data_IF_906168881752
#
_entry.id   IF_906168881752
#
_cell.length_a   1.000
_cell.length_b   1.000
_cell.length_c   1.000
_cell.angle_alpha   90.00
_cell.angle_beta   90.00
_cell.angle_gamma   90.00
#
_symmetry.space_group_name_H-M   'P 1'
#
loop_
_entity.id
_entity.type
_entity.pdbx_description
1 polymer ?
#
# COMPACT_ATOMS: atom_id res chain seq x y z
N UNK A 1 -20.34 4.11 4.29
CA UNK A 1 -19.38 4.74 3.86
C UNK A 1 -18.02 4.83 4.47
N UNK A 2 -16.92 4.58 3.78
CA UNK A 2 -15.47 4.45 4.63
C UNK A 2 -14.82 5.99 4.43
N UNK A 3 -15.45 7.29 3.64
CA UNK A 3 -14.71 8.06 3.73
C UNK A 3 -13.86 9.09 4.84
N UNK A 4 -14.59 8.77 5.69
CA UNK A 4 -14.28 9.56 6.84
C UNK A 4 -13.09 8.46 7.94
N UNK A 5 -13.02 7.68 7.75
CA UNK A 5 -11.90 6.67 8.31
C UNK A 5 -10.94 6.76 7.32
N UNK A 6 -11.03 6.72 5.90
CA UNK A 6 -9.79 6.61 5.26
C UNK A 6 -9.34 7.97 5.23
N UNK A 7 -9.81 9.09 5.83
CA UNK A 7 -9.26 10.83 6.20
C UNK A 7 -8.45 10.45 7.12
N UNK A 8 -8.99 9.39 8.18
CA UNK A 8 -7.82 9.22 8.93
C UNK A 8 -6.26 8.83 8.51
N UNK A 9 -6.28 8.04 7.75
CA UNK A 9 -5.01 6.94 7.32
C UNK A 9 -4.68 7.73 6.22
N UNK A 10 -5.20 9.13 5.89
CA UNK A 10 -4.41 10.09 4.90
C UNK A 10 -4.08 11.58 6.18
N UNK A 11 -4.31 11.52 7.19
CA UNK A 11 -3.67 12.09 8.02
C UNK A 11 -2.65 11.63 9.03
N UNK A 12 -2.48 10.29 8.61
CA UNK A 12 -1.22 9.85 9.74
C UNK A 12 -1.92 8.93 10.88
N UNK A 13 -3.13 9.11 11.27
CA UNK A 13 -3.65 8.28 12.24
C UNK A 13 -4.53 7.15 11.66
N UNK A 14 -3.42 6.21 11.09
CA UNK A 14 -3.52 4.94 10.80
C UNK A 14 -4.35 3.77 11.01
N UNK A 15 -3.85 3.61 12.35
CA UNK A 15 -4.43 2.73 13.68
C UNK A 15 -5.77 2.74 13.64
N UNK A 16 -6.54 3.90 13.64
CA UNK A 16 -7.50 4.54 14.36
C UNK A 16 -8.17 4.44 13.07
N UNK A 17 -8.25 4.70 11.67
CA UNK A 17 -8.58 4.46 10.28
C UNK A 17 -8.78 2.96 10.08
N UNK A 18 -8.05 2.33 10.40
CA UNK A 18 -7.52 0.84 9.56
C UNK A 18 -9.04 0.18 11.16
N UNK A 19 -8.73 0.16 12.58
CA UNK A 19 -9.70 -0.42 13.33
C UNK A 19 -10.98 0.22 13.22
N UNK A 20 -10.96 1.45 12.55
CA UNK A 20 -12.62 2.09 12.28
C UNK A 20 -13.29 1.51 11.18
N UNK A 21 -12.04 1.15 10.08
CA UNK A 21 -12.23 -0.10 8.93
C UNK A 21 -12.83 -1.02 8.82
N UNK A 22 -11.56 -2.08 9.43
CA UNK A 22 -12.13 -3.33 9.66
C UNK A 22 -13.67 -3.54 10.49
N UNK A 23 -13.64 -2.88 11.74
CA UNK A 23 -15.30 -2.97 12.45
C UNK A 23 -16.57 -3.13 11.91
N UNK A 24 -16.33 -2.64 10.43
CA UNK A 24 -17.46 -1.94 9.64
C UNK A 24 -17.92 -3.02 8.30
N UNK A 25 -16.18 -3.50 7.86
CA UNK A 25 -16.15 -4.24 6.58
C UNK A 25 -16.81 -5.36 6.56
N UNK A 26 -17.24 -6.30 7.38
CA UNK A 26 -17.99 -7.04 7.01
C UNK A 26 -19.81 -6.79 6.67
N UNK A 27 -20.29 -5.29 6.41
CA UNK A 27 -21.56 -4.93 6.61
C UNK A 27 -21.11 -4.20 5.20
N UNK A 28 -20.24 -4.07 4.65
CA UNK A 28 -20.11 -3.42 3.32
C UNK A 28 -20.78 -4.59 1.94
N UNK A 29 -21.05 -3.86 1.12
CA UNK A 29 -21.14 -4.28 -0.22
C UNK A 29 -19.83 -5.23 -0.31
N UNK A 30 -19.65 -5.87 -1.23
CA UNK A 30 -18.25 -7.08 -0.87
C UNK A 30 -18.16 -6.56 -3.01
N UNK A 31 -18.09 -5.79 -3.54
CA UNK A 31 -17.51 -4.88 -4.66
C UNK A 31 -16.68 -4.30 -5.42
N UNK A 32 -16.34 -4.18 -6.22
CA UNK A 32 -15.35 -3.09 -6.98
C UNK A 32 -15.24 -1.40 -6.23
N UNK A 33 -16.53 -1.07 -5.88
CA UNK A 33 -15.99 0.13 -4.92
C UNK A 33 -15.59 -0.09 -3.58
N UNK A 34 -15.63 -1.17 -3.05
CA UNK A 34 -14.85 -1.28 -1.48
C UNK A 34 -13.42 -1.79 -2.26
N UNK A 35 -13.35 -2.76 -3.42
CA UNK A 35 -11.68 -2.51 -4.15
C UNK A 35 -10.89 -1.54 -4.07
N UNK A 36 -11.56 -0.68 -4.61
CA UNK A 36 -10.87 0.81 -4.78
C UNK A 36 -10.65 1.16 -3.38
N UNK A 37 -11.05 1.62 -2.52
CA UNK A 37 -11.38 2.16 -1.17
C UNK A 37 -10.16 1.56 -0.56
N UNK A 38 -9.92 -0.42 -0.10
CA UNK A 38 -9.05 -0.79 0.15
C UNK A 38 -8.10 -0.64 -0.03
N UNK A 39 -7.89 -0.40 -1.60
CA UNK A 39 -6.62 0.05 -2.55
C UNK A 39 -5.71 1.23 -1.51
N UNK A 40 -7.10 2.25 -1.75
CA UNK A 40 -5.98 3.60 -1.09
C UNK A 40 -5.93 3.39 0.42
N UNK A 41 -6.87 2.59 1.12
CA UNK A 41 -5.30 2.13 2.24
C UNK A 41 -4.77 1.66 2.45
N UNK A 42 -4.58 0.91 1.60
CA UNK A 42 -3.16 -0.37 1.62
C UNK A 42 -2.09 0.52 0.75
N UNK A 43 -2.12 1.47 -0.37
CA UNK A 43 -1.07 2.58 -0.45
C UNK A 43 -0.92 3.45 0.49
N UNK A 44 -1.98 4.15 1.44
CA UNK A 44 -1.66 5.11 2.10
C UNK A 44 -1.30 4.52 3.63
N UNK A 45 -1.42 3.47 3.80
CA UNK A 45 -0.72 2.74 5.12
C UNK A 45 0.31 2.65 5.03
N UNK A 46 0.63 1.76 3.44
CA UNK A 46 2.35 1.59 3.22
C UNK A 46 2.84 2.85 3.95
N UNK A 47 2.49 3.91 3.29
CA UNK A 47 3.44 5.47 3.23
C UNK A 47 3.58 5.88 4.66
N UNK A 48 2.81 5.97 5.45
CA UNK A 48 3.20 6.23 6.50
C UNK A 48 4.03 5.72 7.38
N UNK A 49 4.42 4.59 6.91
CA UNK A 49 5.99 4.21 7.20
C UNK A 49 5.59 3.84 9.15
N UNK A 50 4.69 3.00 9.22
CA UNK A 50 4.35 2.97 10.86
C UNK A 50 5.67 2.76 11.65
N UNK A 51 5.99 3.65 12.55
CA UNK A 51 6.63 4.06 13.45
C UNK A 51 5.77 4.11 14.90
N UNK A 52 5.30 3.22 15.59
CA UNK A 52 4.81 3.71 17.09
C UNK A 52 4.92 2.61 17.70
N UNK A 53 5.19 1.88 18.34
CA UNK A 53 5.17 1.13 19.66
C UNK A 53 4.47 -0.11 19.82
N UNK A 54 3.87 -0.84 18.82
CA UNK A 54 3.24 -2.38 18.67
C UNK A 54 4.63 -2.88 17.37
N UNK A 55 5.04 -3.65 17.76
CA UNK A 55 6.06 -4.74 16.29
C UNK A 55 5.73 -5.12 15.43
N UNK A 56 6.45 -4.13 14.48
CA UNK A 56 5.92 -3.72 13.24
C UNK A 56 4.88 -4.87 12.33
N UNK A 57 5.70 -6.09 12.39
CA UNK A 57 4.93 -7.15 11.67
C UNK A 57 3.63 -7.53 12.15
N UNK A 58 2.80 -7.09 13.74
CA UNK A 58 1.55 -7.19 13.06
C UNK A 58 0.74 -6.10 12.82
N UNK A 59 0.77 -4.94 12.45
CA UNK A 59 0.84 -3.76 11.80
C UNK A 59 0.67 -3.83 9.97
N UNK A 60 1.87 -4.55 9.23
CA UNK A 60 1.71 -4.97 7.88
C UNK A 60 0.85 -6.12 7.72
N UNK A 61 0.52 -7.11 8.87
CA UNK A 61 0.01 -7.89 8.23
C UNK A 61 -1.86 -7.71 8.43
N UNK A 62 -1.76 -6.26 8.97
CA UNK A 62 -3.28 -6.20 8.82
C UNK A 62 -3.68 -5.35 7.69
N UNK A 63 -2.93 -4.74 7.25
CA UNK A 63 -2.87 -3.86 5.68
C UNK A 63 -2.47 -5.14 4.49
N UNK A 64 -1.84 -5.66 4.82
CA UNK A 64 -1.74 -6.84 3.83
C UNK A 64 -2.60 -7.90 3.47
N UNK A 65 -3.90 -7.93 4.94
CA UNK A 65 -5.12 -9.08 4.51
C UNK A 65 -5.87 -7.53 3.97
N UNK A 66 -6.39 -6.29 4.26
CA UNK A 66 -6.93 -5.95 3.49
C UNK A 66 -6.78 -5.53 2.05
N UNK A 67 -5.32 -5.67 1.63
CA UNK A 67 -4.88 -5.98 0.31
C UNK A 67 -5.24 -6.72 -0.43
N UNK A 68 -5.14 -7.77 0.41
CA UNK A 68 -5.48 -9.19 -0.11
C UNK A 68 -6.78 -9.54 -0.53
N UNK A 69 -7.80 -9.19 0.53
CA UNK A 69 -8.94 -8.61 0.35
C UNK A 69 -9.63 -7.78 -0.98
N UNK A 70 -8.63 -6.69 -1.30
CA UNK A 70 -9.04 -5.92 -2.43
C UNK A 70 -8.75 -6.57 -3.91
N UNK A 71 -7.53 -7.57 -3.92
CA UNK A 71 -7.41 -7.90 -5.30
C UNK A 71 -8.11 -9.38 -4.95
N UNK A 72 -8.63 -9.90 -4.22
CA UNK A 72 -9.88 -10.62 -4.17
C UNK A 72 -11.12 -10.20 -4.92
N UNK A 73 -11.48 -9.05 -4.64
CA UNK A 73 -12.57 -8.07 -5.06
C UNK A 73 -12.70 -7.41 -6.40
N UNK A 74 -11.69 -7.35 -6.78
CA UNK A 74 -11.14 -6.66 -8.02
C UNK A 74 -9.69 -7.50 -8.98
N UNK A 75 -9.46 -8.77 -9.32
CA UNK A 75 -8.35 -9.09 -9.18
C UNK A 75 -7.90 -9.04 -10.84
N UNK A 76 -8.69 -7.91 -11.65
CA UNK A 76 -8.33 -7.50 -12.40
C UNK A 76 -7.20 -5.87 -12.39
N UNK A 77 -7.44 -5.36 -11.60
CA UNK A 77 -7.16 -4.10 -10.96
C UNK A 77 -5.85 -4.13 -10.19
N UNK A 78 -4.88 -4.09 -11.22
CA UNK A 78 -3.70 -3.94 -11.33
C UNK A 78 -2.91 -2.66 -10.37
N UNK A 79 -3.24 -1.71 -9.89
CA UNK A 79 -3.32 -0.54 -8.97
C UNK A 79 -3.36 -1.03 -7.46
N UNK A 80 -4.26 -2.05 -7.21
CA UNK A 80 -4.03 -3.15 -6.10
C UNK A 80 -3.13 -3.94 -5.66
N UNK A 81 -2.79 -4.65 -6.79
CA UNK A 81 -1.59 -5.57 -7.03
C UNK A 81 -0.25 -4.62 -6.43
N UNK A 82 -0.36 -3.68 -7.53
CA UNK A 82 1.16 -2.69 -6.64
C UNK A 82 1.02 -2.02 -5.11
N UNK A 83 -0.08 -1.51 -4.80
CA UNK A 83 -0.24 -1.11 -3.46
C UNK A 83 -0.06 -2.49 -2.39
N UNK A 84 -0.61 -3.58 -2.78
CA UNK A 84 0.16 -4.67 -1.56
C UNK A 84 1.31 -5.23 -1.98
N UNK A 85 2.18 -5.18 -3.08
CA UNK A 85 3.57 -5.10 -3.40
C UNK A 85 4.41 -4.45 -2.32
N UNK A 86 3.85 -3.04 -2.43
CA UNK A 86 4.44 -1.86 -1.44
C UNK A 86 4.74 -2.59 -0.32
N UNK A 87 3.48 -3.07 0.33
CA UNK A 87 3.21 -3.77 1.78
C UNK A 87 4.00 -4.37 2.28
N UNK A 88 3.81 -5.75 1.11
CA UNK A 88 5.23 -7.28 1.14
C UNK A 88 6.83 -6.28 1.19
N UNK A 89 6.74 -5.69 0.29
CA UNK A 89 8.37 -5.40 0.44
C UNK A 89 8.63 -4.95 2.07
N UNK A 90 7.44 -3.84 2.50
CA UNK A 90 7.73 -3.58 3.98
C UNK A 90 7.90 -4.80 5.14
N UNK A 91 6.65 -5.81 4.77
CA UNK A 91 6.92 -6.73 5.95
C UNK A 91 7.71 -8.08 5.32
N UNK A 92 9.08 -7.75 4.64
CA UNK A 92 10.65 -8.19 4.46
C UNK A 92 9.57 -9.71 3.24
N UNK A 93 8.46 -9.81 2.88
CA UNK A 93 8.08 -10.63 1.32
C UNK A 93 8.57 -9.97 0.10
N UNK A 94 9.95 -10.02 -0.06
CA UNK A 94 10.56 -9.19 -1.28
C UNK A 94 10.43 -10.23 -2.35
N UNK A 95 9.94 -11.18 -2.46
CA UNK A 95 9.56 -12.60 -3.91
C UNK A 95 8.25 -11.62 -3.91
N UNK A 96 7.36 -12.37 -3.39
CA UNK A 96 5.82 -11.56 -3.19
C UNK A 96 5.85 -9.79 -3.82
N UNK A 97 6.33 -9.14 -3.18
CA UNK A 97 6.30 -7.87 -3.65
C UNK A 97 7.37 -7.64 -4.98
N UNK A 98 7.71 -8.06 -5.33
CA UNK A 98 8.81 -8.24 -6.90
C UNK A 98 7.32 -8.66 -8.29
N UNK A 99 6.31 -9.83 -7.89
CA UNK A 99 5.73 -10.28 -8.21
C UNK A 99 4.54 -9.19 -8.54
N UNK A 100 4.44 -8.71 -7.47
CA UNK A 100 3.17 -7.78 -7.88
C UNK A 100 3.55 -6.46 -8.47
N UNK A 101 4.01 -5.77 -8.11
CA UNK A 101 5.14 -4.92 -9.42
C UNK A 101 5.35 -5.27 -10.55
N UNK A 102 5.68 -6.02 -10.88
CA UNK A 102 5.60 -6.74 -12.53
C UNK A 102 4.53 -6.56 -12.78
N UNK A 103 3.48 -7.22 -12.03
CA UNK A 103 2.16 -7.51 -12.79
C UNK A 103 1.71 -5.68 -13.29
N UNK A 104 1.73 -4.95 -12.27
CA UNK A 104 1.27 -3.69 -12.37
C UNK A 104 2.38 -3.24 -13.61
N UNK A 105 3.56 -3.05 -13.45
CA UNK A 105 4.80 -3.27 -14.90
C UNK A 105 3.32 -3.69 -16.34
N UNK A 106 3.45 -5.03 -16.34
CA UNK A 106 2.93 -5.49 -17.53
C UNK A 106 1.11 -5.02 -17.88
N UNK A 107 0.58 -4.64 -16.50
CA UNK A 107 -0.44 -4.13 -16.87
C UNK A 107 -0.71 -2.25 -17.64
N UNK A 108 0.79 -1.80 -17.49
CA UNK A 108 0.34 -0.40 -17.53
C UNK A 108 1.39 0.26 -18.61
N UNK A 109 1.75 0.99 -19.32
CA UNK A 109 2.58 1.73 -20.17
C UNK A 109 3.63 1.98 -19.70
N UNK A 110 4.63 1.76 -20.46
CA UNK A 110 6.06 1.92 -19.98
C UNK A 110 6.91 2.61 -20.30
N UNK A 111 5.88 3.68 -20.40
CA UNK A 111 6.43 5.45 -20.52
C UNK A 111 5.70 5.93 -18.81
N UNK A 112 4.77 5.29 -18.65
CA UNK A 112 4.50 5.70 -17.25
C UNK A 112 5.39 5.95 -16.52
N UNK A 113 5.46 6.97 -15.26
CA UNK A 113 6.29 7.61 -14.64
C UNK A 113 6.31 6.20 -13.31
N UNK A 114 4.87 6.09 -13.28
CA UNK A 114 4.98 5.04 -12.00
C UNK A 114 5.38 3.85 -12.33
N UNK A 115 5.38 2.80 -13.64
CA UNK A 115 5.87 2.08 -14.55
C UNK A 115 7.41 2.26 -13.79
N UNK A 116 8.00 3.45 -14.41
CA UNK A 116 9.23 3.28 -14.22
C UNK A 116 9.98 3.47 -13.11
N UNK A 117 8.90 4.08 -11.74
CA UNK A 117 9.37 3.98 -10.37
C UNK A 117 9.27 2.44 -10.04
N UNK A 118 8.60 1.40 -10.20
CA UNK A 118 8.71 0.27 -10.05
C UNK A 118 9.58 -0.61 -10.52
N UNK A 119 10.01 -0.27 -11.92
CA UNK A 119 10.52 -0.83 -12.20
C UNK A 119 12.39 -0.47 -11.67
N UNK A 120 12.84 0.64 -10.87
CA UNK A 120 13.56 0.83 -10.33
C UNK A 120 13.73 0.11 -8.37
N UNK A 121 12.37 0.46 -7.99
CA UNK A 121 11.72 -0.68 -6.83
C UNK A 121 12.40 -2.27 -7.53
N UNK A 122 11.71 -2.75 -8.06
CA UNK A 122 12.45 -3.94 -8.20
C UNK A 122 13.74 -4.07 -8.71
N UNK A 123 14.49 -3.56 -9.23
CA UNK A 123 15.88 -3.15 -9.54
C UNK A 123 16.53 -3.47 -7.96
N UNK A 124 16.38 -2.63 -7.39
CA UNK A 124 16.62 -2.60 -6.13
C UNK A 124 16.65 -3.78 -5.59
N UNK A 125 15.25 -4.31 -5.40
CA UNK A 125 15.01 -5.39 -4.17
C UNK A 125 15.83 -6.88 -4.61
N UNK A 126 16.23 -7.02 -6.00
CA UNK A 126 16.69 -7.96 -6.42
C UNK A 126 18.11 -7.50 -6.31
N UNK A 127 18.75 -6.57 -5.88
CA UNK A 127 19.90 -6.21 -5.52
C UNK A 127 20.26 -6.39 -3.58
N UNK A 128 19.19 -6.90 -2.72
CA UNK A 128 18.82 -6.45 -1.57
C UNK A 128 19.02 -5.14 -0.97
N UNK A 129 18.80 -4.27 -2.07
CA UNK A 129 18.92 -2.78 -1.33
C UNK A 129 17.25 -2.45 -0.98
N UNK A 130 17.33 -1.92 -0.42
CA UNK A 130 15.86 -1.50 0.71
C UNK A 130 15.58 -0.13 0.39
N UNK A 131 14.83 0.45 -0.89
CA UNK A 131 15.06 2.04 -0.98
C UNK A 131 13.89 2.81 0.10
N UNK A 132 12.82 2.00 0.82
CA UNK A 132 11.69 2.34 1.59
C UNK A 132 12.09 2.73 2.47
N UNK A 133 12.74 3.83 2.66
CA UNK A 133 12.87 4.49 4.03
C UNK A 133 11.72 6.07 4.45
N UNK A 134 12.11 6.36 5.20
CA UNK A 134 10.91 7.14 6.04
C UNK A 134 10.59 8.82 4.90
N UNK A 135 11.59 9.00 4.94
CA UNK A 135 12.01 10.18 3.63
C UNK A 135 11.09 10.06 2.28
N UNK A 136 12.13 8.58 1.80
CA UNK A 136 10.97 8.22 0.52
C UNK A 136 10.29 7.93 0.19
N UNK A 137 9.21 7.53 1.64
CA UNK A 137 8.00 7.14 1.32
C UNK A 137 7.28 8.68 1.59
N UNK A 138 7.76 9.83 2.13
CA UNK A 138 6.94 10.69 2.63
C UNK A 138 6.97 11.82 1.13
N UNK A 139 8.04 11.37 0.44
CA UNK A 139 8.26 12.20 -0.99
C UNK A 139 7.29 11.56 -1.64
N UNK A 140 7.44 10.04 -1.83
CA UNK A 140 5.92 9.33 -2.70
C UNK A 140 4.57 9.86 -2.20
N UNK A 141 4.06 9.76 -0.75
CA UNK A 141 2.71 10.66 -0.32
C UNK A 141 2.76 12.00 -0.99
N UNK A 142 3.58 12.99 -1.38
CA UNK A 142 3.65 14.33 -1.74
C UNK A 142 3.94 14.59 -0.45
N UNK A 143 4.48 14.39 0.73
CA UNK A 143 4.39 15.71 1.61
C UNK A 143 5.41 16.33 1.44
N UNK A 144 5.59 17.73 1.37
CA UNK A 144 6.60 18.55 1.57
C UNK A 144 7.83 18.07 2.96
N UNK A 145 8.92 17.95 2.33
CA UNK A 145 10.04 17.85 3.40
C UNK A 145 10.18 19.35 3.21
N UNK A 146 10.21 20.09 4.73
CA UNK A 146 9.95 21.00 5.39
C UNK A 146 11.44 21.12 5.53
N UNK A 147 12.14 22.04 4.59
CA UNK A 147 13.42 22.47 4.45
C UNK A 147 12.99 23.59 5.44
N UNK A 148 13.77 23.42 6.84
CA UNK A 148 14.52 24.07 7.43
C UNK A 148 15.39 25.27 7.14
#
# INVERSE_FOLDING_TARGET
MLGPFVNEIYAGRVERGLSAIESILPRLSQDSTLANTLNDVCWFSALHRYSETSGAWTYQDRVLALCDQAVALDPDNADVADSRGLVRALSGDIAGAIADFQNYIDANSPDSGLVKLRVAWIAALRQGRFPFTTEYLAEIRGDAVESD
#
